data_IF_578632846975
#
_entry.id   IF_578632846975
#
_cell.length_a   1.000
_cell.length_b   1.000
_cell.length_c   1.000
_cell.angle_alpha   90.00
_cell.angle_beta   90.00
_cell.angle_gamma   90.00
#
_symmetry.space_group_name_H-M   'P 1'
#
loop_
_entity.id
_entity.type
_entity.pdbx_description
1 polymer ?
#
# COMPACT_ATOMS: atom_id res chain seq x y z
N UNK A 1 12.24 35.52 -25.78
CA UNK A 1 11.17 35.38 -25.25
C UNK A 1 11.05 33.67 -24.54
N UNK A 2 11.49 33.11 -23.59
CA UNK A 2 11.48 31.71 -23.32
C UNK A 2 9.91 31.23 -22.76
N UNK A 3 9.81 30.41 -23.83
CA UNK A 3 8.25 30.06 -23.18
C UNK A 3 8.59 28.80 -22.19
N UNK A 4 7.10 29.38 -21.32
CA UNK A 4 7.45 28.42 -19.46
C UNK A 4 7.05 26.97 -20.01
N UNK A 5 7.45 25.93 -19.73
CA UNK A 5 7.08 24.45 -20.33
C UNK A 5 5.41 24.63 -19.79
N UNK A 6 4.27 24.39 -20.34
CA UNK A 6 3.10 23.83 -20.32
C UNK A 6 3.06 22.96 -19.48
N UNK A 7 2.73 22.68 -18.24
CA UNK A 7 2.79 21.19 -17.60
C UNK A 7 2.24 19.84 -18.33
N UNK A 8 2.94 19.62 -19.38
CA UNK A 8 3.34 18.57 -20.33
C UNK A 8 2.02 17.17 -19.61
N UNK A 9 1.26 17.05 -20.55
CA UNK A 9 0.47 16.06 -20.43
C UNK A 9 1.37 14.66 -20.48
N UNK A 10 1.03 13.56 -19.69
CA UNK A 10 1.32 12.46 -20.08
C UNK A 10 1.58 11.78 -18.52
N UNK A 11 1.23 11.92 -17.59
CA UNK A 11 2.09 11.17 -16.14
C UNK A 11 1.98 9.84 -16.41
N UNK A 12 2.17 8.91 -17.56
CA UNK A 12 2.23 7.48 -17.12
C UNK A 12 2.34 7.10 -15.80
N UNK A 13 1.76 6.20 -15.50
CA UNK A 13 2.62 5.38 -14.49
C UNK A 13 3.82 4.92 -14.30
N UNK A 14 3.84 4.11 -15.50
CA UNK A 14 5.00 3.81 -15.80
C UNK A 14 6.04 4.33 -16.90
N UNK A 15 5.60 5.88 -17.06
CA UNK A 15 6.74 6.95 -17.59
C UNK A 15 8.09 7.95 -16.03
N UNK A 16 6.57 7.20 -14.93
CA UNK A 16 7.39 7.45 -13.59
C UNK A 16 8.43 6.83 -12.67
N UNK A 17 8.68 5.55 -14.02
CA UNK A 17 9.43 4.84 -13.39
C UNK A 17 10.29 4.37 -14.43
N UNK A 18 11.09 5.58 -15.31
CA UNK A 18 11.93 5.61 -16.09
C UNK A 18 11.41 5.15 -17.48
N UNK A 19 9.87 5.37 -17.92
CA UNK A 19 9.44 5.06 -19.03
C UNK A 19 10.17 5.12 -20.57
N UNK A 20 11.43 5.33 -20.88
CA UNK A 20 12.23 5.11 -22.11
C UNK A 20 12.52 3.93 -22.36
N UNK A 21 11.83 3.80 -23.69
CA UNK A 21 12.64 2.03 -24.54
C UNK A 21 12.22 0.85 -23.54
N UNK A 22 12.75 -0.19 -23.77
CA UNK A 22 12.88 -1.53 -23.47
C UNK A 22 12.03 -1.96 -22.29
N UNK A 23 12.74 -0.91 -21.03
CA UNK A 23 11.94 -0.79 -19.63
C UNK A 23 10.59 -0.35 -19.62
N UNK A 24 9.71 0.09 -20.25
CA UNK A 24 8.35 -0.06 -20.60
C UNK A 24 7.74 -1.11 -20.88
N UNK A 25 8.42 -1.85 -21.97
CA UNK A 25 7.33 -3.17 -22.43
C UNK A 25 7.75 -4.83 -20.78
N UNK A 26 9.28 -4.28 -20.66
CA UNK A 26 9.08 -5.63 -19.63
C UNK A 26 8.09 -5.16 -18.58
N UNK A 27 8.04 -3.82 -17.79
CA UNK A 27 7.57 -3.40 -16.32
C UNK A 27 5.65 -3.62 -17.09
N UNK A 28 5.61 -3.06 -17.85
CA UNK A 28 3.85 -3.28 -18.16
C UNK A 28 3.85 -4.35 -18.25
N UNK A 29 3.93 -5.46 -18.44
CA UNK A 29 3.63 -6.71 -18.46
C UNK A 29 3.29 -7.54 -17.12
N UNK A 30 4.02 -7.44 -16.00
CA UNK A 30 3.74 -7.65 -14.65
C UNK A 30 2.92 -6.49 -14.28
N UNK A 31 2.38 -5.52 -14.39
CA UNK A 31 1.33 -4.51 -13.85
C UNK A 31 2.07 -3.77 -12.57
N UNK A 32 0.87 -2.77 -12.25
CA UNK A 32 1.74 -2.05 -10.95
C UNK A 32 0.52 -1.97 -9.81
N UNK A 33 1.36 -1.89 -8.69
CA UNK A 33 0.50 -2.12 -7.69
C UNK A 33 -0.05 -0.61 -7.45
N UNK A 34 -1.21 -0.04 -7.27
CA UNK A 34 -1.79 1.25 -7.37
C UNK A 34 -1.75 1.45 -5.50
N UNK A 35 -0.81 2.27 -4.48
CA UNK A 35 -0.82 2.69 -3.44
C UNK A 35 -1.94 4.28 -3.42
N UNK A 36 -2.55 4.05 -2.67
CA UNK A 36 -2.98 5.82 -1.73
C UNK A 36 -2.26 6.49 -1.31
N UNK A 37 -2.05 7.76 -1.94
CA UNK A 37 -1.00 8.71 -0.98
C UNK A 37 -0.99 8.94 0.26
N UNK A 38 -2.03 8.92 0.44
CA UNK A 38 -2.55 8.83 2.21
C UNK A 38 -1.99 7.74 2.92
N UNK A 39 -2.00 6.74 2.36
CA UNK A 39 -0.96 5.59 2.80
C UNK A 39 0.54 5.29 3.09
N UNK A 40 0.86 6.17 2.08
CA UNK A 40 2.54 6.21 2.33
C UNK A 40 3.05 7.47 2.86
N UNK A 41 1.74 8.60 3.12
CA UNK A 41 2.32 9.87 3.90
C UNK A 41 1.94 9.52 5.53
N UNK A 42 0.91 8.69 5.43
CA UNK A 42 0.27 7.91 6.60
C UNK A 42 1.31 6.86 7.09
N UNK A 43 2.28 6.15 6.81
CA UNK A 43 2.75 4.89 7.62
C UNK A 43 3.33 5.21 9.01
N UNK A 44 3.79 6.75 9.50
CA UNK A 44 4.70 6.66 10.58
C UNK A 44 3.06 6.93 11.51
N UNK A 45 1.73 7.35 10.98
CA UNK A 45 0.74 7.96 12.04
C UNK A 45 -0.01 7.06 11.97
N UNK A 46 0.03 5.83 11.76
CA UNK A 46 -1.26 4.62 11.23
C UNK A 46 -1.07 3.65 13.06
N UNK A 47 -2.02 3.91 13.53
CA UNK A 47 -2.42 3.60 15.01
C UNK A 47 -1.57 3.96 15.77
N UNK A 48 -1.02 3.60 16.87
CA UNK A 48 -0.16 4.06 18.36
C UNK A 48 0.75 3.97 18.08
N UNK A 49 1.83 3.06 17.21
CA UNK A 49 3.28 3.15 17.10
C UNK A 49 3.21 3.05 15.54
N UNK A 50 2.64 3.35 14.42
CA UNK A 50 3.11 3.61 12.82
C UNK A 50 2.88 2.20 12.49
N UNK A 51 3.40 2.14 10.80
CA UNK A 51 3.81 0.90 10.36
C UNK A 51 5.54 1.07 10.40
N UNK A 52 6.30 0.06 10.68
CA UNK A 52 7.79 -0.71 10.34
C UNK A 52 7.87 -0.62 8.92
N UNK A 53 8.99 -0.06 8.67
CA UNK A 53 9.00 -0.95 6.71
C UNK A 53 8.98 -2.14 6.22
N UNK A 54 9.38 -3.13 7.33
CA UNK A 54 8.89 -4.41 6.89
C UNK A 54 7.56 -4.42 6.81
N UNK A 55 6.65 -4.08 7.72
CA UNK A 55 5.55 -4.05 8.28
C UNK A 55 4.79 -3.68 6.74
N UNK A 56 5.17 -2.58 5.98
CA UNK A 56 4.81 -1.92 4.90
C UNK A 56 4.65 -2.94 3.89
N UNK A 57 6.04 -3.12 4.28
CA UNK A 57 6.50 -4.26 2.73
C UNK A 57 5.67 -5.10 2.34
N UNK A 58 5.29 -5.81 3.81
CA UNK A 58 4.17 -7.04 3.59
C UNK A 58 3.17 -6.68 3.36
N UNK A 59 2.12 -5.57 4.08
CA UNK A 59 1.01 -4.97 3.47
C UNK A 59 1.06 -4.91 1.70
N UNK A 60 2.13 -4.04 1.13
CA UNK A 60 2.32 -3.66 -0.07
C UNK A 60 2.41 -5.52 -0.80
N UNK A 61 3.21 -6.28 -0.37
CA UNK A 61 2.99 -7.82 -1.04
C UNK A 61 1.80 -8.19 -0.90
N UNK A 62 0.86 -8.56 0.57
CA UNK A 62 -0.66 -8.72 0.15
C UNK A 62 -1.53 -7.89 -0.61
N UNK A 63 -1.12 -6.69 -0.90
CA UNK A 63 -2.05 -6.07 -1.76
C UNK A 63 -1.71 -6.25 -2.87
N UNK A 64 -0.60 -6.75 -3.83
CA UNK A 64 -0.18 -6.89 -4.83
C UNK A 64 -0.68 -8.35 -5.04
N UNK A 65 -1.04 -9.73 -4.24
CA UNK A 65 -1.53 -10.85 -4.14
C UNK A 65 -3.55 -10.47 -4.41
N UNK A 66 -4.04 -9.55 -4.27
CA UNK A 66 -5.25 -8.89 -3.77
C UNK A 66 -6.03 -8.37 -5.21
N UNK A 67 -6.18 -9.18 -6.03
CA UNK A 67 -6.86 -9.02 -7.66
C UNK A 67 -8.47 -8.71 -8.07
N UNK A 68 -9.04 -8.69 -7.12
CA UNK A 68 -10.41 -8.20 -6.32
C UNK A 68 -10.92 -8.24 -5.08
N UNK A 69 -11.98 -8.02 -4.94
CA UNK A 69 -12.48 -7.65 -3.45
C UNK A 69 -11.93 -8.73 -2.41
N UNK A 70 -12.19 -10.22 -2.84
CA UNK A 70 -11.70 -11.37 -1.92
C UNK A 70 -10.32 -10.63 -0.95
N UNK A 71 -10.25 -11.29 -0.15
CA UNK A 71 -8.74 -11.26 0.88
C UNK A 71 -7.54 -12.29 -0.18
N UNK A 72 -6.56 -11.30 0.05
CA UNK A 72 -5.26 -12.58 -0.70
C UNK A 72 -5.03 -13.33 0.21
N UNK A 73 -4.60 -14.67 -0.40
CA UNK A 73 -4.00 -16.21 0.25
C UNK A 73 -2.74 -16.38 0.10
N UNK A 74 -1.63 -15.54 0.06
CA UNK A 74 -0.32 -15.87 -0.30
C UNK A 74 -0.06 -16.49 0.76
N UNK A 75 0.87 -17.82 0.11
CA UNK A 75 1.44 -18.78 1.50
C UNK A 75 2.76 -17.45 1.86
N UNK A 76 3.16 -17.92 3.36
CA UNK A 76 4.07 -17.05 4.65
C UNK A 76 5.05 -17.39 3.50
N UNK A 77 5.68 -18.59 2.96
CA UNK A 77 6.92 -18.78 2.10
C UNK A 77 6.83 -18.18 1.01
N UNK A 78 6.26 -17.36 0.24
CA UNK A 78 6.09 -16.91 -1.04
C UNK A 78 6.13 -15.65 -0.35
N UNK A 79 5.91 -15.38 0.49
CA UNK A 79 5.58 -13.78 1.19
C UNK A 79 7.38 -13.67 1.68
N UNK A 80 7.54 -14.37 1.92
CA UNK A 80 8.78 -14.21 2.95
C UNK A 80 10.44 -14.33 1.60
N UNK A 81 9.91 -15.16 0.83
CA UNK A 81 11.04 -15.06 -0.29
C UNK A 81 10.35 -13.90 -1.49
N UNK A 82 9.49 -12.96 -1.58
CA UNK A 82 9.55 -12.02 -1.97
C UNK A 82 9.87 -10.90 -1.37
N UNK A 83 10.07 -10.91 0.02
CA UNK A 83 10.65 -9.69 0.96
C UNK A 83 12.05 -9.83 1.07
N UNK A 84 12.86 -11.51 0.82
CA UNK A 84 14.16 -11.43 1.22
C UNK A 84 14.00 -11.36 2.72
N UNK A 85 13.11 -11.79 3.37
CA UNK A 85 13.13 -12.57 4.85
C UNK A 85 12.99 -14.01 5.01
N UNK A 86 12.94 -14.48 6.04
CA UNK A 86 12.80 -15.81 6.81
C UNK A 86 11.36 -15.95 6.98
N UNK A 87 10.77 -16.99 7.00
CA UNK A 87 9.49 -17.55 6.90
C UNK A 87 8.81 -17.33 8.23
N UNK A 88 9.15 -17.61 9.42
CA UNK A 88 9.45 -17.11 10.80
C UNK A 88 9.39 -15.26 10.89
N UNK A 89 10.00 -14.88 10.40
CA UNK A 89 10.17 -12.98 10.44
C UNK A 89 8.70 -12.93 9.63
N UNK A 90 8.48 -13.49 8.58
CA UNK A 90 6.73 -13.20 8.01
C UNK A 90 5.93 -13.04 8.64
N UNK A 91 5.94 -14.62 9.15
CA UNK A 91 4.84 -14.78 10.30
C UNK A 91 4.54 -13.85 11.19
N UNK A 92 5.97 -13.49 11.90
CA UNK A 92 5.87 -12.29 12.88
C UNK A 92 5.48 -11.11 12.73
N UNK A 93 5.75 -10.55 11.43
CA UNK A 93 5.41 -9.31 10.81
C UNK A 93 3.78 -9.42 10.67
N UNK A 94 3.46 -10.37 10.37
CA UNK A 94 1.78 -10.33 10.46
C UNK A 94 1.06 -10.39 11.20
N UNK A 95 1.59 -11.58 13.27
CA UNK A 95 1.40 -11.21 13.94
C UNK A 95 1.36 -9.76 14.56
N UNK A 96 2.53 -9.31 14.29
CA UNK A 96 2.42 -7.72 14.60
C UNK A 96 1.67 -6.50 14.40
N UNK A 97 1.14 -7.28 12.89
CA UNK A 97 -0.18 -6.37 12.19
C UNK A 97 -0.99 -6.73 12.67
N UNK A 98 -1.54 -7.89 12.99
CA UNK A 98 -2.37 -8.41 13.75
C UNK A 98 -2.85 -7.57 15.43
N UNK A 99 -1.78 -7.62 16.03
CA UNK A 99 -1.85 -7.03 17.27
C UNK A 99 -1.91 -5.75 17.31
N UNK A 100 -1.78 -4.78 16.56
CA UNK A 100 -2.09 -3.70 16.16
C UNK A 100 -3.26 -3.08 15.59
N UNK A 101 -4.11 -4.14 15.17
CA UNK A 101 -5.28 -4.26 14.62
C UNK A 101 -5.49 -3.59 13.39
N UNK A 102 -4.31 -3.83 12.49
CA UNK A 102 -4.20 -3.65 11.08
C UNK A 102 -4.52 -4.56 9.76
N UNK A 103 -4.58 -5.72 11.01
CA UNK A 103 -4.43 -7.00 9.89
C UNK A 103 -5.48 -7.95 10.99
N UNK A 104 -6.60 -9.31 9.91
CA UNK A 104 -7.23 -10.04 10.58
C UNK A 104 -6.91 -11.21 9.56
N UNK A 105 -6.71 -12.58 10.22
CA UNK A 105 -6.50 -13.48 9.94
C UNK A 105 -7.59 -14.27 9.77
N UNK A 106 -8.09 -15.06 8.37
CA UNK A 106 -9.31 -15.49 8.44
C UNK A 106 -8.88 -17.27 8.48
N UNK A 107 -8.72 -17.89 9.88
CA UNK A 107 -8.87 -19.10 9.45
C UNK A 107 -9.63 -19.66 8.40
N UNK A 108 -8.43 -21.01 7.31
CA UNK A 108 -9.13 -21.94 6.45
C UNK A 108 -9.08 -23.36 7.12
N UNK A 109 -9.93 -24.63 7.11
CA UNK A 109 -9.80 -25.93 7.56
C UNK A 109 -9.05 -26.20 5.90
N UNK A 110 -8.14 -27.12 6.30
CA UNK A 110 -7.17 -27.53 5.04
C UNK A 110 -6.44 -26.86 4.00
N UNK A 111 -6.42 -25.15 3.92
CA UNK A 111 -6.09 -24.23 2.99
C UNK A 111 -5.43 -22.91 3.41
N UNK A 112 -4.64 -22.51 2.70
CA UNK A 112 -4.11 -20.89 3.22
C UNK A 112 -5.12 -20.01 3.49
N UNK A 113 -4.77 -19.82 4.55
CA UNK A 113 -5.18 -18.25 5.27
C UNK A 113 -5.64 -17.47 4.79
N UNK A 114 -6.16 -16.52 5.13
CA UNK A 114 -7.06 -15.02 3.83
C UNK A 114 -6.31 -14.28 5.33
N UNK A 115 -5.91 -12.92 4.57
CA UNK A 115 -5.57 -11.71 5.08
C UNK A 115 -6.31 -10.89 4.66
N UNK A 116 -7.38 -10.57 5.96
CA UNK A 116 -7.99 -9.05 5.47
C UNK A 116 -7.35 -7.95 5.83
N UNK A 117 -7.32 -6.80 5.25
CA UNK A 117 -7.06 -5.58 5.57
C UNK A 117 -8.19 -4.81 5.72
N UNK A 118 -9.37 -5.02 5.33
CA UNK A 118 -10.62 -4.35 6.29
C UNK A 118 -10.15 -3.25 7.56
N UNK A 119 -9.86 -3.67 8.50
CA UNK A 119 -9.46 -2.55 9.66
C UNK A 119 -8.35 -1.36 9.11
N UNK A 120 -7.41 -1.80 8.15
CA UNK A 120 -6.22 -0.78 7.79
C UNK A 120 -7.03 0.13 6.72
N UNK A 121 -7.90 -0.31 6.10
CA UNK A 121 -8.95 0.57 4.95
C UNK A 121 -9.95 1.55 6.22
N UNK A 122 -10.29 0.81 7.17
CA UNK A 122 -11.11 1.91 7.48
C UNK A 122 -10.53 3.15 8.72
N UNK A 123 -9.38 2.65 8.58
CA UNK A 123 -8.18 3.59 9.76
C UNK A 123 -7.53 4.72 8.37
N UNK A 124 -7.55 4.28 7.39
CA UNK A 124 -7.11 5.30 6.36
C UNK A 124 -8.03 5.97 5.38
N UNK A 125 -9.50 5.35 6.01
CA UNK A 125 -10.45 6.04 5.62
C UNK A 125 -10.88 7.40 6.57
N UNK A 126 -10.46 7.16 7.82
CA UNK A 126 -10.66 7.99 8.65
C UNK A 126 -9.69 8.90 9.03
N UNK A 127 -8.23 9.11 8.16
CA UNK A 127 -7.28 9.98 8.49
C UNK A 127 -7.48 10.45 7.27
N UNK A 128 -8.04 10.01 5.98
CA UNK A 128 -8.19 10.88 4.33
C UNK A 128 -9.00 11.68 4.72
N UNK A 129 -10.15 11.84 5.48
CA UNK A 129 -11.46 12.48 5.61
C UNK A 129 -10.92 13.62 7.01
N UNK A 130 -9.96 12.99 7.96
CA UNK A 130 -9.58 14.14 8.94
C UNK A 130 -8.51 14.97 8.20
N UNK A 131 -7.89 14.77 7.05
CA UNK A 131 -6.67 15.27 6.22
C UNK A 131 -7.45 16.17 4.95
N UNK A 132 -8.77 15.93 4.86
CA UNK A 132 -9.45 16.42 3.52
C UNK A 132 -10.11 17.96 4.45
N UNK A 133 -10.60 17.62 5.87
CA UNK A 133 -10.89 18.36 6.34
C UNK A 133 -10.16 19.60 6.95
N UNK A 134 -9.05 19.22 7.45
CA UNK A 134 -7.66 19.62 7.64
C UNK A 134 -7.86 20.69 6.18
N UNK A 135 -7.60 20.06 5.46
CA UNK A 135 -7.55 21.27 4.10
C UNK A 135 -8.17 22.54 3.50
N UNK A 136 -9.72 21.97 3.43
CA UNK A 136 -10.70 22.72 3.46
C UNK A 136 -11.32 23.83 4.32
N UNK A 137 -10.29 23.84 5.34
CA UNK A 137 -10.31 24.98 6.78
C UNK A 137 -9.43 25.86 6.84
N UNK A 138 -7.92 25.58 6.05
CA UNK A 138 -7.11 26.01 5.63
C UNK A 138 -7.16 26.92 4.20
N UNK A 139 -8.08 26.47 3.64
CA UNK A 139 -8.29 27.26 1.98
C UNK A 139 -9.68 28.75 2.88
N UNK A 140 -9.96 28.51 3.68
CA UNK A 140 -11.00 29.46 3.75
C UNK A 140 -10.25 30.93 3.89
N UNK A 141 -11.00 32.23 3.24
CA UNK A 141 -9.98 33.06 3.07
C UNK A 141 -10.14 33.88 4.72
N UNK A 142 -9.23 34.46 4.56
CA UNK A 142 -8.98 35.25 5.74
C UNK A 142 -9.81 36.57 5.91
N UNK A 143 -11.12 36.86 6.39
CA UNK A 143 -11.45 38.57 5.93
C UNK A 143 -10.98 38.87 6.90
#
# INVERSE_FOLDING_TARGET
MASKPTKATLNGIADRWGGGGAIKESIQKDGFLGVPSVFLSGLGAIGEYGLSPAETLLVLQLMSHKWDARAPFPSYKRLAYRMGVSEPYARKLARSLEEKGLLKRIERVGSTNRFSLEPLFAILEEKAQASNEARLLKDEPNF
#
